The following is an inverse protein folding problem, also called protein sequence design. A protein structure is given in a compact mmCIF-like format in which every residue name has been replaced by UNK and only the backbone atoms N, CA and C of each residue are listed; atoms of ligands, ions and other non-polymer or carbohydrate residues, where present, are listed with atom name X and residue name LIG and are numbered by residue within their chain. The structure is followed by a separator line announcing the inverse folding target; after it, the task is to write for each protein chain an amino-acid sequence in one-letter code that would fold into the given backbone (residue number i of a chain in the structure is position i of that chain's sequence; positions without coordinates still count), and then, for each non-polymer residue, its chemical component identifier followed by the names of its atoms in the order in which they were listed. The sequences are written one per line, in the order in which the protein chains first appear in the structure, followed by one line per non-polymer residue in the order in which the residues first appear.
data_IF_454850287742
#
_entry.id   IF_454850287742
#
_cell.length_a   1.000
_cell.length_b   1.000
_cell.length_c   1.000
_cell.angle_alpha   90.00
_cell.angle_beta   90.00
_cell.angle_gamma   90.00
#
_symmetry.space_group_name_H-M   'P 1'
#
loop_
_entity.id
_entity.type
_entity.pdbx_description
1 polymer ?
#
# COMPACT_ATOMS: atom_id res chain seq x y z
N UNK A 1 -9.65 -15.52 -2.81
CA UNK A 1 -9.52 -13.92 -3.29
C UNK A 1 -10.32 -13.29 -2.72
N UNK A 2 -9.50 -12.60 -1.34
CA UNK A 2 -10.14 -11.56 -0.20
C UNK A 2 -10.97 -10.74 -0.76
N UNK A 3 -12.13 -11.01 0.06
CA UNK A 3 -13.81 -9.62 -0.29
C UNK A 3 -12.80 -8.51 -0.27
N UNK A 4 -13.46 -8.10 -1.30
CA UNK A 4 -13.02 -6.37 -1.58
C UNK A 4 -13.56 -5.55 0.03
N UNK A 5 -12.67 -4.41 0.08
CA UNK A 5 -13.26 -3.20 0.96
C UNK A 5 -14.57 -3.11 1.19
N UNK A 6 -14.91 -3.06 2.26
CA UNK A 6 -16.48 -2.37 2.48
C UNK A 6 -16.55 -0.90 1.76
N UNK A 7 -17.30 -0.32 1.72
CA UNK A 7 -17.26 1.25 0.96
C UNK A 7 -17.17 2.12 2.47
N UNK A 8 -17.52 1.79 3.41
CA UNK A 8 -17.16 2.48 4.43
C UNK A 8 -16.30 2.15 5.22
N UNK A 9 -15.28 1.19 4.65
CA UNK A 9 -14.09 1.54 5.18
C UNK A 9 -12.76 2.44 4.43
N UNK A 10 -13.69 2.57 3.06
CA UNK A 10 -12.85 3.76 2.31
C UNK A 10 -13.18 5.07 3.05
N UNK A 11 -12.80 6.63 1.97
CA UNK A 11 -12.79 7.88 2.88
C UNK A 11 -12.31 8.47 1.47
N UNK A 12 -12.71 9.98 1.26
CA UNK A 12 -12.55 10.75 0.15
C UNK A 12 -10.87 11.24 -0.18
N UNK A 13 -10.26 11.36 -0.78
CA UNK A 13 -8.66 11.32 -0.94
C UNK A 13 -8.56 12.93 -1.58
N UNK A 14 -9.05 13.64 -1.78
CA UNK A 14 -9.52 15.24 -1.44
C UNK A 14 -9.43 16.01 -0.66
N UNK A 15 -7.95 16.40 -0.57
CA UNK A 15 -7.47 17.57 0.61
C UNK A 15 -8.65 18.84 0.88
N UNK A 16 -9.26 19.30 -0.36
CA UNK A 16 -10.43 20.45 0.04
C UNK A 16 -11.58 19.70 0.09
N UNK A 17 -12.11 18.72 0.19
CA UNK A 17 -13.42 17.73 1.00
C UNK A 17 -13.31 18.32 2.28
N UNK A 18 -14.92 18.35 2.83
CA UNK A 18 -14.61 18.15 4.36
C UNK A 18 -15.37 16.71 4.85
N UNK A 19 -14.75 15.98 3.90
CA UNK A 19 -14.78 14.50 4.13
C UNK A 19 -13.56 13.54 3.92
N UNK A 20 -12.29 14.72 3.51
CA UNK A 20 -10.98 13.92 3.61
C UNK A 20 -10.37 13.33 4.79
N UNK A 21 -10.16 12.42 4.34
CA UNK A 21 -9.43 10.70 5.20
C UNK A 21 -11.10 10.56 6.52
N UNK A 22 -12.12 11.01 6.48
CA UNK A 22 -13.09 10.36 7.25
C UNK A 22 -13.50 9.10 6.66
N UNK A 23 -13.50 8.29 7.56
CA UNK A 23 -14.13 6.72 7.07
C UNK A 23 -15.50 6.57 7.48
N UNK A 24 -15.98 5.87 6.77
CA UNK A 24 -17.81 5.59 7.49
C UNK A 24 -18.94 6.35 7.41
N UNK A 25 -18.40 7.44 6.08
CA UNK A 25 -19.52 8.93 5.97
C UNK A 25 -20.18 8.29 5.19
N UNK A 26 -20.24 7.40 3.65
CA UNK A 26 -20.94 7.06 3.01
C UNK A 26 -21.39 7.73 1.82
N UNK A 27 -20.29 8.77 1.48
CA UNK A 27 -20.14 9.56 1.00
C UNK A 27 -19.55 9.13 -0.70
N UNK A 28 -18.85 7.66 -0.64
CA UNK A 28 -18.52 7.14 -1.86
C UNK A 28 -19.34 6.46 -2.60
N UNK A 29 -19.58 6.86 -3.76
CA UNK A 29 -20.25 5.56 -4.92
C UNK A 29 -19.33 4.80 -6.07
N UNK A 30 -19.41 3.75 -5.81
CA UNK A 30 -18.49 2.85 -7.11
C UNK A 30 -19.03 3.94 -8.51
N UNK A 31 -18.79 4.28 -9.12
CA UNK A 31 -18.87 4.56 -10.92
C UNK A 31 -18.97 4.08 -11.73
N UNK A 32 -17.98 3.04 -11.40
CA UNK A 32 -17.45 1.44 -12.93
C UNK A 32 -16.30 0.83 -11.60
N UNK A 33 -16.31 -0.45 -11.94
CA UNK A 33 -15.65 -1.69 -11.49
C UNK A 33 -14.52 -1.83 -13.26
N UNK A 34 -13.25 -2.23 -13.10
CA UNK A 34 -12.44 -2.41 -14.08
C UNK A 34 -11.26 -3.32 -14.02
N UNK A 35 -10.65 -3.80 -14.82
CA UNK A 35 -9.29 -5.18 -14.44
C UNK A 35 -10.10 -6.75 -13.86
N UNK A 36 -9.23 -7.26 -13.69
CA UNK A 36 -9.59 -8.57 -13.77
C UNK A 36 -10.02 -8.31 -12.24
N UNK A 37 -9.28 -8.10 -11.57
CA UNK A 37 -9.28 -7.95 -9.90
C UNK A 37 -10.29 -7.25 -9.65
N UNK A 38 -11.21 -6.93 -10.53
CA UNK A 38 -12.82 -6.34 -10.50
C UNK A 38 -12.63 -4.73 -9.81
N UNK A 39 -11.14 -3.98 -9.59
CA UNK A 39 -11.05 -2.88 -9.26
C UNK A 39 -12.05 -1.52 -9.30
N UNK A 40 -12.77 -1.22 -8.00
CA UNK A 40 -13.71 -0.37 -8.08
C UNK A 40 -13.29 1.60 -8.07
N UNK A 41 -13.69 1.99 -9.45
CA UNK A 41 -13.47 3.45 -9.14
C UNK A 41 -14.29 4.15 -9.19
N UNK A 42 -14.41 4.91 -7.67
CA UNK A 42 -14.72 5.72 -7.04
C UNK A 42 -15.43 7.25 -7.21
N UNK A 43 -16.57 7.55 -6.77
CA UNK A 43 -16.67 8.57 -7.16
C UNK A 43 -17.32 9.46 -5.18
N UNK A 44 -16.84 10.56 -4.97
CA UNK A 44 -17.13 11.41 -3.76
C UNK A 44 -18.55 12.48 -4.32
N UNK A 45 -19.45 11.60 -3.63
CA UNK A 45 -20.56 12.84 -4.03
C UNK A 45 -20.62 14.19 -3.03
N UNK A 46 -20.28 14.33 -2.22
CA UNK A 46 -19.48 15.81 -1.87
C UNK A 46 -18.88 16.68 -2.73
N UNK A 47 -17.15 16.17 -3.11
CA UNK A 47 -16.31 17.08 -3.80
C UNK A 47 -16.48 16.60 -5.41
N UNK A 48 -17.10 15.53 -5.89
CA UNK A 48 -17.01 15.02 -6.82
C UNK A 48 -15.90 14.41 -7.28
N UNK A 49 -15.04 14.19 -6.61
CA UNK A 49 -13.70 13.70 -6.55
C UNK A 49 -13.65 11.78 -7.64
N UNK A 50 -12.91 11.78 -8.39
CA UNK A 50 -12.79 10.03 -8.83
C UNK A 50 -11.44 9.70 -8.66
N UNK A 51 -11.67 8.50 -7.89
CA UNK A 51 -10.12 7.78 -7.77
C UNK A 51 -10.68 6.30 -7.58
N UNK A 52 -9.41 5.80 -8.01
CA UNK A 52 -9.44 3.73 -7.91
C UNK A 52 -9.12 3.91 -6.22
N UNK A 53 -10.36 3.23 -6.07
CA UNK A 53 -10.15 2.52 -4.38
C UNK A 53 -8.91 1.99 -3.83
N UNK A 54 -8.23 1.88 -4.49
CA UNK A 54 -6.93 1.37 -4.73
C UNK A 54 -5.64 2.57 -4.29
N UNK A 55 -5.80 3.54 -4.90
CA UNK A 55 -5.45 4.67 -4.21
C UNK A 55 -4.91 5.24 -2.68
N UNK A 56 -3.70 5.15 -2.74
CA UNK A 56 -3.29 5.65 -1.19
C UNK A 56 -2.70 4.25 -0.75
N UNK A 57 -2.43 2.80 -1.06
CA UNK A 57 -2.36 1.68 -1.04
C UNK A 57 -1.27 1.38 -1.37
N UNK A 58 -0.52 0.44 -1.30
CA UNK A 58 0.79 -0.06 -2.60
C UNK A 58 0.12 -0.91 -3.47
N UNK A 59 -1.09 -1.02 -3.96
CA UNK A 59 -1.27 -1.71 -5.04
C UNK A 59 -1.62 -0.83 -6.17
N UNK A 60 -1.85 0.19 -5.77
CA UNK A 60 -2.02 1.85 -6.81
C UNK A 60 -1.04 1.29 -8.28
N UNK A 61 -1.40 1.11 -9.16
CA UNK A 61 -0.74 1.71 -10.65
C UNK A 61 -0.52 0.43 -10.57
N UNK A 62 -0.95 -0.71 -10.02
CA UNK A 62 -0.08 -2.60 -9.99
C UNK A 62 -0.66 -3.11 -11.22
N UNK A 63 0.20 -2.87 -12.37
CA UNK A 63 -0.09 -3.94 -13.46
C UNK A 63 -0.76 -5.71 -13.33
N UNK A 64 0.40 -6.29 -12.33
CA UNK A 64 0.16 -7.48 -12.05
C UNK A 64 -1.35 -7.75 -10.90
N UNK A 65 -1.84 -8.72 -11.10
CA UNK A 65 -3.03 -9.49 -10.01
C UNK A 65 -2.71 -9.17 -8.40
N UNK A 66 -3.52 -8.35 -7.90
CA UNK A 66 -3.27 -8.24 -6.41
C UNK A 66 -3.04 -9.75 -5.83
N UNK A 67 -3.29 -10.92 -6.12
CA UNK A 67 -3.19 -12.23 -5.61
C UNK A 67 -0.99 -12.28 -5.72
N UNK A 68 -0.92 -11.81 -7.08
CA UNK A 68 0.74 -11.85 -7.44
C UNK A 68 1.50 -10.82 -7.08
N UNK A 69 0.65 -9.55 -6.37
CA UNK A 69 1.53 -8.43 -5.33
C UNK A 69 1.67 -8.75 -4.31
N UNK A 70 0.47 -9.50 -3.41
CA UNK A 70 0.84 -10.08 -2.34
C UNK A 70 1.64 -11.20 -2.26
N UNK A 71 1.86 -12.01 -3.35
CA UNK A 71 2.76 -13.02 -2.92
C UNK A 71 4.44 -12.34 -3.02
N UNK A 72 4.24 -11.27 -4.13
CA UNK A 72 5.87 -10.75 -4.69
C UNK A 72 6.24 -10.34 -3.02
N UNK A 73 5.37 -9.78 -2.24
CA UNK A 73 5.68 -8.95 -0.30
C UNK A 73 6.05 -10.30 0.30
N UNK A 74 5.34 -11.12 0.57
CA UNK A 74 5.28 -12.11 0.94
C UNK A 74 6.88 -12.86 0.99
N UNK A 75 7.31 -13.11 -0.35
CA UNK A 75 8.55 -13.54 -0.22
C UNK A 75 9.43 -12.74 -0.26
N UNK A 76 9.50 -11.47 -0.30
CA UNK A 76 10.26 -10.31 0.35
C UNK A 76 10.45 -10.31 2.31
N UNK A 77 9.19 -10.87 2.38
CA UNK A 77 8.99 -10.89 4.28
C UNK A 77 9.95 -12.07 4.66
N UNK A 78 9.62 -13.07 3.62
CA UNK A 78 11.06 -14.10 3.97
C UNK A 78 12.44 -13.96 3.72
N UNK A 79 12.95 -12.48 3.15
CA UNK A 79 14.42 -12.16 3.16
C UNK A 79 14.70 -12.84 1.44
N UNK A 80 13.72 -12.85 0.34
CA UNK A 80 14.00 -13.30 -0.59
C UNK A 80 14.69 -12.27 -1.30
N UNK A 81 15.44 -12.36 -2.24
CA UNK A 81 16.38 -11.29 -3.16
C UNK A 81 15.47 -10.87 -3.98
N UNK A 82 15.55 -10.02 -4.41
CA UNK A 82 14.47 -9.23 -5.50
C UNK A 82 14.78 -9.65 -6.61
N UNK A 83 15.73 -10.12 -7.21
CA UNK A 83 15.82 -11.05 -8.52
C UNK A 83 15.49 -12.90 -8.55
N UNK A 84 15.37 -13.29 -7.72
CA UNK A 84 14.93 -14.85 -7.13
C UNK A 84 13.50 -14.69 -7.11
N UNK A 85 13.28 -13.58 -6.18
CA UNK A 85 11.51 -13.15 -6.30
C UNK A 85 10.85 -13.10 -7.87
N UNK A 86 11.61 -12.74 -8.60
CA UNK A 86 11.25 -12.03 -9.87
C UNK A 86 10.80 -13.43 -10.53
N UNK A 87 11.46 -14.05 -10.47
CA UNK A 87 12.17 -15.28 -11.50
C UNK A 87 11.01 -16.30 -11.11
N UNK A 88 11.06 -16.90 -9.49
CA UNK A 88 9.79 -17.58 -9.01
C UNK A 88 8.67 -17.03 -9.30
N UNK A 89 8.24 -15.66 -8.93
CA UNK A 89 6.52 -15.73 -9.71
C UNK A 89 6.40 -14.94 -11.20
N UNK A 90 7.90 -15.17 -12.20
CA UNK A 90 7.47 -14.45 -13.57
C UNK A 90 6.93 -13.17 -13.46
N UNK A 91 7.72 -12.25 -12.74
CA UNK A 91 7.60 -10.67 -13.18
C UNK A 91 8.73 -10.29 -13.11
N UNK A 92 8.63 -8.73 -13.94
CA UNK A 92 9.35 -7.98 -14.10
C UNK A 92 9.83 -7.79 -12.71
N UNK A 93 11.86 -7.50 -12.57
CA UNK A 93 12.70 -7.02 -11.33
C UNK A 93 11.77 -5.56 -10.74
N UNK A 94 11.72 -4.50 -11.88
CA UNK A 94 10.99 -3.33 -11.84
C UNK A 94 10.19 -3.38 -10.89
N UNK A 95 8.91 -4.59 -11.33
CA UNK A 95 7.71 -4.29 -10.87
C UNK A 95 7.55 -5.08 -9.06
N UNK A 96 8.71 -5.92 -8.63
CA UNK A 96 9.36 -6.16 -7.67
C UNK A 96 10.02 -4.59 -6.49
N UNK A 97 10.89 -4.33 -7.00
CA UNK A 97 11.61 -3.01 -6.48
C UNK A 97 10.57 -1.88 -6.41
N UNK A 98 9.32 -1.73 -7.68
CA UNK A 98 8.03 -0.87 -7.00
C UNK A 98 7.34 -1.32 -5.87
N UNK A 99 6.99 -2.52 -5.93
CA UNK A 99 6.38 -3.07 -4.86
C UNK A 99 6.79 -2.91 -3.37
N UNK A 100 8.14 -2.84 -3.35
CA UNK A 100 8.81 -3.10 -1.80
C UNK A 100 9.09 -1.38 -1.58
N UNK A 101 9.32 -0.80 -2.37
CA UNK A 101 9.23 0.52 -2.33
C UNK A 101 8.11 1.38 -1.79
N UNK A 102 6.72 1.16 -2.70
CA UNK A 102 5.76 1.88 -2.49
C UNK A 102 4.80 1.29 -1.13
N UNK A 103 5.21 -0.13 -0.92
CA UNK A 103 5.00 -0.62 0.54
C UNK A 103 5.68 -0.33 1.74
N UNK A 104 7.00 0.17 1.79
CA UNK A 104 7.10 0.44 2.85
C UNK A 104 7.16 2.06 3.12
N UNK A 105 7.03 2.60 2.22
CA UNK A 105 6.45 4.05 2.50
C UNK A 105 4.79 4.21 2.99
N UNK A 106 3.98 2.88 2.99
CA UNK A 106 2.46 3.01 2.75
C UNK A 106 2.68 2.34 4.54
N UNK A 107 3.52 1.21 4.48
CA UNK A 107 4.12 0.58 5.91
C UNK A 107 4.53 1.97 7.07
N UNK A 108 5.38 2.48 6.43
CA UNK A 108 5.77 3.82 7.42
C UNK A 108 4.70 4.54 7.72
N UNK A 109 3.80 5.18 6.96
CA UNK A 109 2.31 5.91 7.39
C UNK A 109 2.10 4.90 8.10
N UNK A 110 1.42 3.94 8.27
CA UNK A 110 0.84 3.29 9.11
C UNK A 110 1.40 2.94 10.32
N UNK A 111 2.91 2.56 10.33
CA UNK A 111 3.66 2.85 11.75
C UNK A 111 2.84 3.67 12.22
N UNK A 112 3.49 5.09 11.81
CA UNK A 112 3.31 6.21 12.38
C UNK A 112 1.69 6.17 13.11
N UNK A 113 0.54 5.93 12.42
CA UNK A 113 -0.99 6.11 12.65
C UNK A 113 -0.90 5.40 14.32
N UNK A 114 -0.48 4.63 13.34
CA UNK A 114 -1.18 3.54 14.83
C UNK A 114 0.22 3.26 16.07
N UNK A 115 1.58 3.37 16.24
CA UNK A 115 2.54 3.45 17.06
C UNK A 115 2.57 4.57 17.46
N UNK A 116 1.30 4.87 18.50
CA UNK A 116 1.58 6.49 19.22
C UNK A 116 1.54 5.97 20.78
N UNK A 117 1.78 6.90 21.49
CA UNK A 117 1.79 6.94 23.06
C UNK A 117 1.83 5.22 23.70
N UNK A 118 3.01 4.63 23.02
CA UNK A 118 2.80 3.45 23.57
C UNK A 118 3.59 3.60 25.05
N UNK A 119 2.68 2.71 25.97
CA UNK A 119 2.83 2.72 27.22
C UNK A 119 4.22 1.20 27.00
N UNK A 120 5.26 1.46 27.77
CA UNK A 120 6.44 0.49 27.86
C UNK A 120 6.88 0.32 28.91
N UNK A 121 6.79 -0.85 29.41
CA UNK A 121 7.57 -1.29 30.63
C UNK A 121 9.01 -1.17 30.65
N UNK A 122 9.50 -1.70 29.98
CA UNK A 122 10.92 -1.56 29.68
C UNK A 122 11.45 -1.64 28.02
N UNK A 123 12.72 -0.94 27.32
CA UNK A 123 13.15 -0.79 26.20
C UNK A 123 13.83 -1.32 25.78
N UNK A 124 14.39 -2.02 24.79
CA UNK A 124 15.47 -3.64 24.82
C UNK A 124 16.00 -2.73 23.52
N UNK A 125 17.04 -2.21 23.16
CA UNK A 125 17.56 -1.75 21.98
C UNK A 125 18.74 -3.18 21.08
N UNK A 126 18.63 -3.28 19.94
CA UNK A 126 19.15 -4.14 19.47
C UNK A 126 19.35 -3.64 18.23
N UNK A 127 20.65 -3.98 17.52
CA UNK A 127 21.31 -3.63 16.62
C UNK A 127 21.34 -4.42 15.32
N UNK A 128 21.07 -4.03 14.60
CA UNK A 128 21.19 -4.62 13.01
C UNK A 128 22.46 -4.02 12.48
N UNK A 129 23.36 -5.18 12.18
CA UNK A 129 24.47 -4.93 11.01
C UNK A 129 24.09 -4.90 9.41
N UNK A 130 24.26 -4.45 8.70
CA UNK A 130 24.11 -4.62 7.26
C UNK A 130 25.27 -3.27 6.27
N UNK A 131 25.43 -4.57 5.26
CA UNK A 131 26.37 -3.56 4.04
C UNK A 131 25.39 -2.69 3.41
N UNK A 132 25.92 -1.46 3.66
CA UNK A 132 25.17 -0.30 2.59
C UNK A 132 26.26 0.76 1.55
N UNK A 133 25.39 0.50 0.34
CA UNK A 133 26.36 0.97 -0.77
C UNK A 133 27.04 2.39 -0.41
N UNK A 134 28.15 2.89 -0.26
CA UNK A 134 28.99 4.03 -0.32
C UNK A 134 27.95 5.05 -0.99
N UNK A 135 27.43 6.21 -0.64
CA UNK A 135 27.63 7.09 -1.53
C UNK A 135 28.08 8.59 -1.17
N UNK A 136 29.00 8.05 -2.34
CA UNK A 136 30.24 9.09 -2.46
C UNK A 136 30.05 10.50 -2.15
N UNK A 137 30.06 11.04 -1.20
CA UNK A 137 30.03 12.73 -0.88
C UNK A 137 31.80 13.16 -1.05
N UNK A 138 31.55 14.16 -1.96
CA UNK A 138 33.06 15.16 -2.10
C UNK A 138 31.53 16.41 -2.52
#
# INVERSE_FOLDING_TARGET
MEERPKLNSLCCINPECNEYKLKGRKNLTVRKTYGEDKIRYLKCRVCGEEFSERKGSALFNTKVSEEKAVSVLKHLSWGNRIVATASLLSVSKDTVSRLIRVTGRVSQGLHDQMVQEVEVKAIQFDEKWSFTKKTEEY
#
